data_IF_274136687953
#
_entry.id   IF_274136687953
#
_cell.length_a   1.000
_cell.length_b   1.000
_cell.length_c   1.000
_cell.angle_alpha   90.00
_cell.angle_beta   90.00
_cell.angle_gamma   90.00
#
_symmetry.space_group_name_H-M   'P 1'
#
loop_
_entity.id
_entity.type
_entity.pdbx_description
1 polymer ?
#
# COMPACT_ATOMS: atom_id res chain seq x y z
N UNK A 1 -19.26 -35.66 -4.99
CA UNK A 1 -18.48 -35.64 -3.42
C UNK A 1 -17.07 -34.68 -4.25
N UNK A 2 -17.08 -34.32 -5.58
CA UNK A 2 -15.84 -33.61 -5.91
C UNK A 2 -15.88 -32.26 -5.66
N UNK A 3 -17.41 -31.79 -6.13
CA UNK A 3 -17.44 -30.39 -6.43
C UNK A 3 -17.83 -29.71 -4.91
N UNK A 4 -17.71 -30.16 -3.91
CA UNK A 4 -17.49 -29.25 -2.47
C UNK A 4 -16.30 -28.83 -2.07
N UNK A 5 -14.99 -29.68 -2.94
CA UNK A 5 -14.01 -29.43 -2.69
C UNK A 5 -13.27 -28.15 -3.41
N UNK A 6 -13.84 -28.10 -4.90
CA UNK A 6 -13.04 -26.97 -5.45
C UNK A 6 -13.40 -25.92 -4.95
N UNK A 7 -14.90 -25.70 -4.37
CA UNK A 7 -15.65 -24.21 -4.06
C UNK A 7 -14.50 -23.56 -2.88
N UNK A 8 -13.94 -24.16 -2.16
CA UNK A 8 -13.55 -23.52 -1.04
C UNK A 8 -12.20 -22.67 -1.49
N UNK A 9 -11.68 -23.25 -3.17
CA UNK A 9 -10.28 -22.30 -3.42
C UNK A 9 -10.40 -20.74 -4.35
N UNK A 10 -11.76 -20.67 -4.30
CA UNK A 10 -11.59 -19.61 -4.99
C UNK A 10 -12.82 -18.34 -3.80
N UNK A 11 -12.69 -18.33 -2.59
CA UNK A 11 -12.85 -17.70 -2.18
C UNK A 11 -11.42 -16.82 -2.10
N UNK A 12 -11.90 -15.73 -2.71
CA UNK A 12 -10.65 -14.53 -2.75
C UNK A 12 -10.34 -13.98 -1.56
N UNK A 13 -9.41 -14.13 -0.99
CA UNK A 13 -8.55 -14.12 0.38
C UNK A 13 -8.37 -12.70 0.43
N UNK A 14 -8.84 -12.12 -0.11
CA UNK A 14 -9.37 -10.64 -0.04
C UNK A 14 -10.25 -9.78 1.25
N UNK A 15 -9.99 -9.45 1.82
CA UNK A 15 -10.40 -8.96 3.14
C UNK A 15 -11.75 -7.93 2.39
N UNK A 16 -13.09 -8.22 2.49
CA UNK A 16 -13.96 -7.15 1.96
C UNK A 16 -14.23 -5.78 2.60
N UNK A 17 -14.64 -5.00 1.07
CA UNK A 17 -14.52 -3.17 1.30
C UNK A 17 -15.20 -3.16 2.38
N UNK A 18 -15.82 -3.75 3.45
CA UNK A 18 -16.50 -3.30 5.06
C UNK A 18 -15.45 -3.43 5.71
N UNK A 19 -14.73 -4.75 5.51
CA UNK A 19 -14.02 -5.49 6.44
C UNK A 19 -12.15 -3.97 6.20
N UNK A 20 -12.55 -3.85 4.87
CA UNK A 20 -11.26 -2.83 4.69
C UNK A 20 -11.50 -1.95 4.97
N UNK A 21 -12.42 -0.85 5.49
CA UNK A 21 -13.06 0.58 5.91
C UNK A 21 -12.86 -0.06 7.27
N UNK A 22 -13.32 -1.32 8.04
CA UNK A 22 -13.35 -0.85 9.95
C UNK A 22 -11.85 -1.37 10.09
N UNK A 23 -10.99 -2.10 9.49
CA UNK A 23 -9.51 -1.66 9.70
C UNK A 23 -8.56 -0.43 9.18
N UNK A 24 -9.09 0.46 7.85
CA UNK A 24 -8.41 1.47 7.33
C UNK A 24 -9.00 2.63 8.50
N UNK A 25 -9.99 2.10 9.13
CA UNK A 25 -11.15 3.26 10.17
C UNK A 25 -11.23 4.69 9.15
N UNK A 26 -11.50 4.66 8.20
CA UNK A 26 -11.68 5.54 6.81
C UNK A 26 -10.53 6.32 6.52
N UNK A 27 -9.13 5.55 6.97
CA UNK A 27 -8.63 6.34 6.02
C UNK A 27 -7.86 6.02 4.55
N UNK A 28 -7.46 7.28 4.21
CA UNK A 28 -7.37 7.27 2.00
C UNK A 28 -5.92 6.99 2.22
N UNK A 29 -5.99 5.65 1.86
CA UNK A 29 -4.30 5.25 1.39
C UNK A 29 -4.24 5.92 0.01
N UNK A 30 -4.92 6.63 -0.68
CA UNK A 30 -4.18 6.90 -2.07
C UNK A 30 -4.06 8.44 -1.61
N UNK A 31 -4.84 9.03 -1.18
CA UNK A 31 -3.94 10.36 -0.71
C UNK A 31 -2.89 10.61 -0.05
N UNK A 32 -2.66 9.34 0.95
CA UNK A 32 -1.42 9.55 1.57
C UNK A 32 -0.34 8.88 0.90
N UNK A 33 -0.74 8.03 -0.02
CA UNK A 33 0.52 7.88 -1.02
C UNK A 33 1.17 9.15 -1.95
N UNK A 34 -0.12 9.88 -2.00
CA UNK A 34 0.01 10.99 -2.64
C UNK A 34 1.07 12.44 -2.14
N UNK A 35 0.73 12.73 -0.63
CA UNK A 35 1.07 13.76 0.06
C UNK A 35 2.56 12.70 0.40
N UNK A 36 2.79 11.66 0.62
CA UNK A 36 3.95 11.31 0.74
C UNK A 36 4.43 11.39 -0.60
N UNK A 37 4.53 11.04 -1.82
CA UNK A 37 5.34 11.39 -3.47
C UNK A 37 5.50 12.78 -3.03
N UNK A 38 4.66 13.72 -2.57
CA UNK A 38 5.40 15.09 -2.87
C UNK A 38 6.14 15.39 -1.84
N UNK A 39 6.10 14.86 -0.70
CA UNK A 39 7.09 14.73 0.74
C UNK A 39 8.45 14.48 0.51
N UNK A 40 8.52 13.15 -0.23
CA UNK A 40 9.88 12.36 -0.11
C UNK A 40 10.88 12.23 -1.26
N UNK A 41 9.96 12.79 -2.63
CA UNK A 41 11.42 12.76 -3.50
C UNK A 41 12.05 14.06 -3.49
N UNK A 42 11.84 15.27 -3.12
CA UNK A 42 12.61 16.12 -2.80
C UNK A 42 14.17 15.89 -1.89
N UNK A 43 14.16 15.32 -0.59
CA UNK A 43 15.06 14.34 0.72
C UNK A 43 15.77 13.63 -0.07
N UNK A 44 15.18 12.46 -0.90
CA UNK A 44 16.47 11.41 -0.70
C UNK A 44 17.48 12.28 -2.49
N UNK A 45 16.42 13.83 -2.97
CA UNK A 45 17.94 13.53 -3.80
C UNK A 45 18.68 14.43 -3.56
N UNK A 46 18.43 15.12 -2.42
CA UNK A 46 19.32 16.26 -1.75
C UNK A 46 20.18 14.80 -1.11
N UNK A 47 19.94 14.16 0.11
CA UNK A 47 20.87 13.33 0.55
C UNK A 47 22.16 12.92 -0.86
N UNK A 48 21.52 11.90 -1.34
CA UNK A 48 22.00 11.96 -2.88
C UNK A 48 23.46 12.78 -3.27
N UNK A 49 22.66 13.62 -3.72
CA UNK A 49 24.04 15.31 -3.59
C UNK A 49 24.50 15.37 -2.42
N UNK A 50 24.28 15.09 -1.61
CA UNK A 50 25.10 16.22 -0.26
C UNK A 50 26.36 14.85 -0.14
N UNK A 51 26.12 13.51 -0.17
CA UNK A 51 26.95 12.44 -0.46
C UNK A 51 28.14 12.43 -1.41
N UNK A 52 27.33 12.83 -2.76
CA UNK A 52 28.06 13.38 -3.89
C UNK A 52 29.41 14.61 -3.88
N UNK A 53 28.65 15.24 -3.25
CA UNK A 53 30.08 16.07 -2.94
C UNK A 53 30.51 15.73 -1.74
N UNK A 54 30.31 15.32 -0.62
CA UNK A 54 31.51 14.51 0.11
C UNK A 54 32.63 14.08 -0.15
N UNK A 55 32.65 13.39 -1.34
CA UNK A 55 33.68 12.72 -2.16
C UNK A 55 34.56 13.66 -2.68
#
# INVERSE_FOLDING_TARGET
MIEDTVKAATEDDSLSDEQLKEVSGGVDFDRLREENLDKDASRLDEIRRENLEKD
#
